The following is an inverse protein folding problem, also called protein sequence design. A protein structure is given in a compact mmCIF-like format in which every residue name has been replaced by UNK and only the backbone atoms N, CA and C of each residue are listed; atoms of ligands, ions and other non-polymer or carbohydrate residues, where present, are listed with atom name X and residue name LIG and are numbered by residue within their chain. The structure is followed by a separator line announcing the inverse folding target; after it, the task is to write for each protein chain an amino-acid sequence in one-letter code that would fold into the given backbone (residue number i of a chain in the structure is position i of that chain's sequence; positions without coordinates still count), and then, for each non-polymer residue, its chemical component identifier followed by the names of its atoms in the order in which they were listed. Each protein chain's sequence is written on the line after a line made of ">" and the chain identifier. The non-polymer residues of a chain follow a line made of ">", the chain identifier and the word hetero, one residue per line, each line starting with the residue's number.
data_IF_890703538357
#
_entry.id   IF_890703538357
#
_cell.length_a   1.000
_cell.length_b   1.000
_cell.length_c   1.000
_cell.angle_alpha   90.00
_cell.angle_beta   90.00
_cell.angle_gamma   90.00
#
_symmetry.space_group_name_H-M   'P 1'
#
loop_
_entity.id
_entity.type
_entity.pdbx_description
1 polymer ?
#
# COMPACT_ATOMS: atom_id res chain seq x y z
N UNK A 1 16.96 16.65 -20.39
CA UNK A 1 15.87 16.60 -19.00
C UNK A 1 16.46 17.18 -18.12
N UNK A 2 16.25 18.11 -17.41
CA UNK A 2 16.82 18.64 -16.56
C UNK A 2 17.57 17.65 -15.15
N UNK A 3 18.26 17.67 -14.37
CA UNK A 3 18.42 17.24 -12.33
C UNK A 3 16.69 17.25 -11.71
N UNK A 4 16.70 18.96 -11.91
CA UNK A 4 15.37 19.29 -11.40
C UNK A 4 14.01 18.79 -11.79
N UNK A 5 14.00 18.31 -12.75
CA UNK A 5 12.37 18.01 -13.47
C UNK A 5 12.85 16.57 -13.54
N UNK A 6 13.82 15.80 -13.41
CA UNK A 6 13.32 14.73 -13.06
C UNK A 6 13.00 14.18 -11.51
N UNK A 7 13.47 15.21 -10.83
CA UNK A 7 13.20 15.28 -9.27
C UNK A 7 12.01 15.22 -9.14
N UNK A 8 11.01 16.87 -9.52
CA UNK A 8 9.71 17.22 -9.20
C UNK A 8 8.75 15.54 -10.15
N UNK A 9 9.03 15.06 -11.47
CA UNK A 9 8.70 14.30 -12.00
C UNK A 9 8.42 13.06 -10.78
N UNK A 10 9.14 12.35 -10.42
CA UNK A 10 9.22 11.15 -9.58
C UNK A 10 8.26 11.61 -8.64
N UNK A 11 8.41 13.05 -7.63
CA UNK A 11 7.92 13.68 -6.76
C UNK A 11 5.92 13.09 -6.86
N UNK A 12 5.69 13.34 -8.00
CA UNK A 12 4.30 13.89 -8.93
C UNK A 12 3.86 12.30 -8.64
N UNK A 13 4.76 11.62 -9.29
CA UNK A 13 4.75 9.88 -9.09
C UNK A 13 4.28 9.15 -8.05
N UNK A 14 4.70 9.76 -6.94
CA UNK A 14 4.66 8.97 -5.77
C UNK A 14 3.41 9.81 -5.37
N UNK A 15 3.23 10.52 -5.16
CA UNK A 15 2.09 11.34 -4.35
C UNK A 15 1.01 10.87 -5.33
N UNK A 16 0.70 10.41 -6.63
CA UNK A 16 -0.19 10.28 -8.01
C UNK A 16 -0.77 8.49 -7.02
N UNK A 17 0.34 7.85 -7.09
CA UNK A 17 0.18 6.55 -6.73
C UNK A 17 -0.13 5.90 -5.23
N UNK A 18 0.62 6.79 -4.37
CA UNK A 18 0.01 6.97 -3.00
C UNK A 18 -1.03 7.02 -2.39
N UNK A 19 -1.60 8.34 -3.35
CA UNK A 19 -3.03 8.83 -3.11
C UNK A 19 -4.13 7.87 -3.68
N UNK A 20 -4.13 6.90 -4.91
CA UNK A 20 -4.64 6.07 -5.45
C UNK A 20 -4.48 4.64 -4.02
N UNK A 21 -3.58 3.98 -3.90
CA UNK A 21 -3.32 3.56 -2.88
C UNK A 21 -4.32 3.70 -1.60
N UNK A 22 -4.57 5.08 -0.99
CA UNK A 22 -4.79 5.46 0.14
C UNK A 22 -6.29 5.06 -0.46
N UNK A 23 -7.00 5.52 -1.28
CA UNK A 23 -8.08 5.54 -1.88
C UNK A 23 -8.78 3.54 -1.71
N UNK A 24 -8.09 3.07 -2.59
CA UNK A 24 -8.37 1.46 -2.44
C UNK A 24 -8.15 0.91 -0.98
N UNK A 25 -7.53 1.24 -0.13
CA UNK A 25 -7.30 0.83 1.21
C UNK A 25 -8.60 1.29 2.26
N UNK A 26 -9.31 2.28 1.58
CA UNK A 26 -10.69 2.77 2.27
C UNK A 26 -11.79 1.75 2.30
N UNK A 27 -11.55 0.53 1.41
CA UNK A 27 -12.68 -0.27 1.16
C UNK A 27 -12.12 -1.75 1.81
N UNK A 28 -13.18 -2.62 2.59
CA UNK A 28 -12.82 -3.67 3.10
C UNK A 28 -12.35 -4.85 2.36
N UNK A 29 -12.45 -4.76 1.14
CA UNK A 29 -11.70 -5.71 -0.07
C UNK A 29 -10.93 -4.59 -1.07
N UNK A 30 -9.75 -5.24 -0.93
CA UNK A 30 -8.06 -4.60 -1.49
C UNK A 30 -7.95 -5.71 -2.87
N UNK A 31 -7.78 -5.43 -4.23
CA UNK A 31 -8.20 -6.27 -5.30
C UNK A 31 -6.10 -6.29 -5.12
N UNK A 32 -5.74 -7.47 -4.99
CA UNK A 32 -4.23 -7.59 -5.87
C UNK A 32 -4.24 -7.52 -7.15
N UNK A 33 -5.40 -6.82 -8.19
CA UNK A 33 -4.55 -6.77 -9.53
C UNK A 33 -5.12 -4.96 -9.48
N UNK A 34 -5.55 -4.35 -8.61
CA UNK A 34 -5.91 -2.73 -8.78
C UNK A 34 -3.92 -2.24 -7.73
N UNK A 35 -3.86 -3.56 -6.72
CA UNK A 35 -2.03 -3.37 -6.12
C UNK A 35 -1.28 -3.15 -7.27
N UNK A 36 -1.17 -4.07 -8.32
CA UNK A 36 -0.59 -3.96 -9.00
C UNK A 36 -0.11 -3.00 -10.27
N UNK A 37 -1.38 -2.39 -10.42
CA UNK A 37 -1.57 -1.28 -10.96
C UNK A 37 -0.81 -0.11 -10.59
N UNK A 38 -0.85 0.30 -9.09
CA UNK A 38 -0.86 1.10 -8.30
C UNK A 38 0.72 1.05 -8.12
N UNK A 39 1.08 -0.20 -7.67
CA UNK A 39 2.84 -0.41 -6.82
C UNK A 39 4.04 -1.16 -8.21
N UNK A 40 4.63 -0.58 -8.10
CA UNK A 40 6.03 -1.30 -8.44
C UNK A 40 6.19 -2.69 -7.66
N UNK A 41 6.94 -3.84 -8.09
CA UNK A 41 6.99 -5.18 -7.62
C UNK A 41 7.93 -5.02 -5.92
N UNK A 42 8.91 -3.83 -6.34
CA UNK A 42 9.97 -3.64 -4.82
C UNK A 42 8.42 -3.31 -3.61
N UNK A 43 7.69 -1.90 -3.98
CA UNK A 43 7.16 -1.63 -3.14
C UNK A 43 6.09 -2.61 -2.76
N UNK A 44 5.15 -3.19 -3.87
CA UNK A 44 4.20 -4.64 -3.60
C UNK A 44 5.16 -5.36 -2.65
N UNK A 45 5.89 -6.26 -2.75
CA UNK A 45 7.03 -6.86 -2.07
C UNK A 45 6.54 -6.54 -0.30
N UNK A 46 7.09 -5.15 -0.32
CA UNK A 46 6.89 -4.46 1.50
C UNK A 46 5.52 -4.08 1.72
N UNK A 47 4.68 -4.01 0.84
CA UNK A 47 2.93 -4.20 1.18
C UNK A 47 2.58 -5.61 1.46
N UNK A 48 2.96 -6.52 1.05
CA UNK A 48 2.40 -7.86 1.30
C UNK A 48 3.02 -8.74 2.13
N UNK A 49 4.41 -7.82 2.83
CA UNK A 49 5.30 -7.90 3.92
C UNK A 49 4.00 -7.52 5.04
N UNK A 50 3.60 -6.43 5.18
CA UNK A 50 3.22 -5.13 5.65
C UNK A 50 1.32 -6.45 6.10
N UNK A 51 0.85 -6.61 5.32
CA UNK A 51 -0.33 -7.32 5.01
C UNK A 51 -0.10 -8.76 5.46
N UNK A 52 1.22 -9.03 5.76
CA UNK A 52 1.03 -10.74 6.60
C UNK A 52 1.11 -10.65 8.18
N UNK A 53 1.80 -9.80 8.43
CA UNK A 53 1.76 -8.92 9.69
C UNK A 53 0.17 -8.96 10.61
N UNK A 54 -0.84 -8.02 9.28
CA UNK A 54 -2.01 -7.91 9.75
C UNK A 54 -2.84 -9.02 10.07
N UNK A 55 -2.68 -9.98 9.06
CA UNK A 55 -3.10 -11.67 8.93
C UNK A 55 -2.83 -12.23 9.99
N UNK A 56 -1.44 -12.48 10.39
CA UNK A 56 -1.26 -13.02 11.73
C UNK A 56 -1.47 -12.61 12.95
N UNK A 57 -2.17 -11.08 13.01
CA UNK A 57 -3.03 -10.36 14.05
C UNK A 57 -4.72 -10.24 13.98
N UNK A 58 -5.23 -11.28 12.60
CA UNK A 58 -6.33 -11.25 12.94
C UNK A 58 -7.25 -10.06 12.04
N UNK A 59 -6.60 -9.60 11.54
CA UNK A 59 -7.11 -7.70 10.79
C UNK A 59 -7.24 -8.40 9.39
N UNK A 60 -6.64 -9.18 8.99
CA UNK A 60 -6.63 -9.13 7.08
C UNK A 60 -6.59 -10.52 7.19
N UNK A 61 -7.70 -11.02 6.12
CA UNK A 61 -7.27 -12.52 5.58
C UNK A 61 -7.26 -12.44 3.85
N UNK A 62 -6.11 -12.93 3.70
CA UNK A 62 -5.74 -12.93 1.84
C UNK A 62 -6.31 -14.35 1.48
N UNK A 63 -7.03 -14.34 0.25
CA UNK A 63 -7.10 -14.94 -0.36
C UNK A 63 -6.35 -15.15 -2.23
N UNK A 64 -6.74 -15.48 -2.52
CA UNK A 64 -6.02 -15.70 -4.67
C UNK A 64 -5.75 -14.06 -4.97
N UNK A 65 -7.66 -13.44 -4.75
CA UNK A 65 -7.37 -12.42 -5.70
C UNK A 65 -7.35 -10.82 -4.60
N UNK A 66 -7.54 -11.18 -3.46
CA UNK A 66 -7.77 -9.99 -2.38
C UNK A 66 -6.89 -10.01 -1.12
N UNK A 67 -7.26 -9.13 -0.41
CA UNK A 67 -7.00 -8.95 1.27
C UNK A 67 -8.08 -8.37 1.38
N UNK A 68 -8.97 -8.42 2.25
CA UNK A 68 -10.18 -8.82 3.02
C UNK A 68 -9.52 -8.44 4.95
N UNK A 69 -10.46 -7.28 4.77
CA UNK A 69 -10.42 -6.68 5.97
C UNK A 69 -11.20 -7.36 6.99
N UNK A 70 -11.07 -8.04 8.17
CA UNK A 70 -12.19 -8.19 8.79
C UNK A 70 -12.81 -7.49 10.03
N UNK A 71 -13.80 -7.95 10.78
CA UNK A 71 -14.60 -6.58 11.40
C UNK A 71 -13.70 -5.58 11.87
N UNK A 72 -12.12 -6.07 12.75
CA UNK A 72 -11.47 -5.95 13.56
C UNK A 72 -10.59 -4.84 12.76
N UNK A 73 -10.16 -5.40 11.49
CA UNK A 73 -9.74 -4.86 10.60
C UNK A 73 -10.51 -3.54 9.76
N UNK A 74 -11.81 -3.58 9.77
CA UNK A 74 -12.27 -2.29 9.05
C UNK A 74 -12.27 -1.11 10.37
N UNK A 75 -12.23 -1.91 11.21
CA UNK A 75 -12.15 -1.12 12.49
C UNK A 75 -11.22 0.49 12.77
N UNK A 76 -10.16 -0.40 12.31
CA UNK A 76 -8.56 -0.02 12.32
C UNK A 76 -8.61 0.75 10.91
N UNK A 77 -9.14 0.53 10.18
CA UNK A 77 -8.87 0.44 8.51
C UNK A 77 -8.12 1.94 8.36
N UNK A 78 -8.54 3.16 8.59
CA UNK A 78 -7.62 4.22 8.43
C UNK A 78 -5.75 4.23 8.90
N UNK A 79 -5.78 2.98 10.23
CA UNK A 79 -4.87 3.06 10.63
C UNK A 79 -3.65 2.46 10.20
N UNK A 80 -4.79 1.22 9.12
CA UNK A 80 -3.99 0.14 9.21
C UNK A 80 -3.50 1.28 7.10
N UNK A 81 -3.94 1.47 6.41
CA UNK A 81 -4.11 2.22 5.55
C UNK A 81 -2.93 3.43 5.62
N UNK A 82 -2.73 4.47 6.42
CA UNK A 82 -1.63 4.81 7.16
C UNK A 82 -0.49 4.25 6.93
N UNK A 83 -0.57 3.34 8.27
CA UNK A 83 0.84 2.13 8.95
C UNK A 83 1.57 1.98 7.42
N UNK A 84 0.49 1.38 6.67
CA UNK A 84 1.29 -0.04 5.25
C UNK A 84 1.56 1.30 4.42
N UNK A 85 1.21 2.32 4.12
CA UNK A 85 1.84 3.28 3.19
C UNK A 85 2.86 4.13 3.86
N UNK A 86 3.17 4.25 5.10
CA UNK A 86 4.51 4.93 5.55
C UNK A 86 5.63 3.65 5.20
N UNK A 87 5.14 2.71 5.82
CA UNK A 87 6.17 1.64 5.95
C UNK A 87 6.56 0.97 4.45
N UNK A 88 6.42 1.15 3.21
CA UNK A 88 6.45 0.98 1.99
C UNK A 88 7.10 1.81 1.82
N UNK A 89 6.63 3.44 2.32
CA UNK A 89 8.14 4.54 1.29
C UNK A 89 9.34 4.29 2.79
N UNK A 90 8.92 4.09 4.06
CA UNK A 90 10.59 3.91 4.72
C UNK A 90 10.97 2.93 4.03
N UNK A 91 10.89 1.38 3.49
CA UNK A 91 11.50 0.73 3.30
C UNK A 91 12.04 1.30 2.08
N UNK A 92 11.80 1.97 0.85
CA UNK A 92 12.16 2.89 -0.27
C UNK A 92 13.16 3.17 -0.28
N UNK A 93 13.30 4.23 0.94
CA UNK A 93 14.07 5.50 0.67
C UNK A 93 15.01 4.77 2.31
N UNK A 94 14.97 4.14 3.05
CA UNK A 94 16.00 3.43 3.88
C UNK A 94 16.71 1.85 3.59
N UNK A 95 16.37 1.82 1.94
CA UNK A 95 17.24 0.84 1.50
C UNK A 95 18.30 1.45 0.54
#
# INVERSE_FOLDING_TARGET
>A
MSKEMSFYSQQTDYHERFSKLSGIMQFPVISKEALKDILKEEELKFFRERMKEYEEKGLVKENEESYVLTTDGVFWGNNLSSDVIIYVLEKLFKS
#
